data_IF_588784665775
#
_entry.id   IF_588784665775
#
_cell.length_a   1.000
_cell.length_b   1.000
_cell.length_c   1.000
_cell.angle_alpha   90.00
_cell.angle_beta   90.00
_cell.angle_gamma   90.00
#
_symmetry.space_group_name_H-M   'P 1'
#
loop_
_entity.id
_entity.type
_entity.pdbx_description
1 polymer ?
#
# COMPACT_ATOMS: atom_id res chain seq x y z
N UNK A 1 -13.35 -20.36 66.43
CA UNK A 1 -12.68 -20.09 65.72
C UNK A 1 -12.82 -18.96 65.44
N UNK A 2 -12.26 -17.88 66.05
CA UNK A 2 -12.88 -16.22 66.12
C UNK A 2 -12.05 -15.87 64.73
N UNK A 3 -12.62 -15.37 63.67
CA UNK A 3 -12.13 -14.78 62.86
C UNK A 3 -11.89 -13.18 63.39
N UNK A 4 -11.00 -12.17 63.27
CA UNK A 4 -11.12 -11.14 63.92
C UNK A 4 -11.60 -10.16 63.53
N UNK A 5 -12.79 -9.46 63.49
CA UNK A 5 -13.16 -8.21 62.88
C UNK A 5 -12.35 -7.34 61.94
N UNK A 6 -11.12 -7.15 62.27
CA UNK A 6 -10.23 -6.54 61.67
C UNK A 6 -10.10 -6.95 60.05
N UNK A 7 -10.01 -8.17 59.83
CA UNK A 7 -9.78 -9.26 58.76
C UNK A 7 -11.37 -9.02 57.80
N UNK A 8 -11.91 -9.17 58.15
CA UNK A 8 -13.12 -8.30 57.64
C UNK A 8 -13.36 -7.12 57.01
N UNK A 9 -13.41 -6.36 57.89
CA UNK A 9 -12.61 -4.77 57.39
C UNK A 9 -11.65 -4.71 55.78
N UNK A 10 -10.72 -5.26 56.58
CA UNK A 10 -9.89 -5.24 55.45
C UNK A 10 -10.00 -5.65 54.27
N UNK A 11 -10.89 -6.73 54.07
CA UNK A 11 -11.63 -7.53 52.94
C UNK A 11 -12.47 -6.92 52.08
N UNK A 12 -13.60 -6.05 52.70
CA UNK A 12 -14.17 -5.36 52.27
C UNK A 12 -13.76 -3.90 51.83
N UNK A 13 -12.84 -3.42 52.77
CA UNK A 13 -12.04 -2.26 51.58
C UNK A 13 -11.28 -2.59 50.36
N UNK A 14 -10.69 -3.88 50.01
CA UNK A 14 -10.32 -4.67 49.10
C UNK A 14 -11.26 -4.27 48.00
N UNK A 15 -12.39 -5.13 47.91
CA UNK A 15 -13.62 -5.26 47.40
C UNK A 15 -13.70 -4.35 46.76
N UNK A 16 -14.20 -3.04 47.51
CA UNK A 16 -15.13 -1.70 47.12
C UNK A 16 -13.79 -0.96 46.53
N UNK A 17 -12.38 -1.50 46.56
CA UNK A 17 -11.48 -0.51 46.01
C UNK A 17 -11.35 -1.19 44.75
N UNK A 18 -11.52 -2.15 44.42
CA UNK A 18 -11.35 -3.42 43.09
C UNK A 18 -12.80 -2.76 42.01
N UNK A 19 -13.71 -2.46 42.89
CA UNK A 19 -15.12 -1.69 42.27
C UNK A 19 -15.20 -0.50 41.42
N UNK A 20 -14.12 0.45 42.61
CA UNK A 20 -13.73 1.52 41.50
C UNK A 20 -13.01 1.68 40.40
N UNK A 21 -12.01 0.96 40.79
CA UNK A 21 -11.09 0.25 39.98
C UNK A 21 -11.40 -0.05 37.91
N UNK A 22 -12.58 -0.72 38.32
CA UNK A 22 -13.22 -1.38 37.35
C UNK A 22 -14.12 0.06 36.49
N UNK A 23 -14.55 0.81 37.63
CA UNK A 23 -15.73 2.06 36.82
C UNK A 23 -15.07 3.16 36.82
N UNK A 24 -13.47 3.70 37.20
CA UNK A 24 -12.35 4.52 36.25
C UNK A 24 -12.73 4.47 34.99
N UNK A 25 -12.57 3.31 34.20
CA UNK A 25 -12.22 3.04 32.20
C UNK A 25 -13.50 3.58 32.09
N UNK A 26 -14.91 2.93 32.37
CA UNK A 26 -16.02 3.24 32.20
C UNK A 26 -16.43 5.12 31.61
N UNK A 27 -16.18 5.54 32.45
CA UNK A 27 -16.87 7.03 32.56
C UNK A 27 -16.40 8.49 31.52
N UNK A 28 -15.76 7.89 30.62
CA UNK A 28 -15.50 8.99 29.73
C UNK A 28 -16.33 8.98 28.34
N UNK A 29 -17.68 8.44 28.25
CA UNK A 29 -18.55 8.21 27.01
C UNK A 29 -20.11 8.98 27.45
N UNK A 30 -20.27 10.12 26.99
CA UNK A 30 -21.82 10.79 27.41
C UNK A 30 -22.64 9.45 27.07
N UNK A 31 -23.75 9.07 28.22
CA UNK A 31 -24.41 7.77 27.36
C UNK A 31 -25.85 9.00 26.57
N UNK A 32 -25.67 8.34 25.39
CA UNK A 32 -26.66 8.99 24.59
C UNK A 32 -25.65 9.05 23.56
N UNK A 33 -24.87 9.17 22.75
CA UNK A 33 -24.19 9.37 21.81
C UNK A 33 -24.01 7.89 21.18
N UNK A 34 -24.79 7.39 19.96
CA UNK A 34 -24.58 6.30 19.38
C UNK A 34 -23.79 6.34 18.22
N UNK A 35 -23.77 7.66 17.46
CA UNK A 35 -22.36 7.67 16.89
C UNK A 35 -21.07 7.45 17.30
N UNK A 36 -20.88 7.33 18.97
CA UNK A 36 -19.60 6.61 19.53
C UNK A 36 -19.16 5.36 19.14
N UNK A 37 -20.26 4.43 18.54
CA UNK A 37 -20.17 3.58 18.59
C UNK A 37 -19.74 3.10 17.37
N UNK A 38 -19.07 1.94 17.00
CA UNK A 38 -18.38 1.55 15.90
C UNK A 38 -19.71 1.25 14.94
N UNK A 39 -20.17 1.79 14.12
CA UNK A 39 -20.90 1.17 13.27
C UNK A 39 -20.69 0.10 12.46
N UNK A 40 -20.96 -1.07 12.61
CA UNK A 40 -20.82 -2.53 11.65
C UNK A 40 -21.11 -1.57 9.99
N UNK A 41 -22.11 -1.01 9.93
CA UNK A 41 -22.32 -1.12 8.37
C UNK A 41 -21.61 0.51 7.86
N UNK A 42 -20.53 1.50 8.48
CA UNK A 42 -19.74 2.29 8.65
C UNK A 42 -18.46 2.46 9.35
N UNK A 43 -17.78 1.26 8.99
CA UNK A 43 -16.11 0.77 9.66
C UNK A 43 -15.07 2.18 9.69
N UNK A 44 -15.16 3.36 9.07
CA UNK A 44 -14.92 4.59 8.58
C UNK A 44 -14.74 5.43 10.14
N UNK A 45 -16.53 5.43 10.66
CA UNK A 45 -16.83 5.70 11.41
C UNK A 45 -15.89 5.19 13.22
N UNK A 46 -15.54 4.00 12.84
CA UNK A 46 -14.87 3.28 13.63
C UNK A 46 -13.85 4.56 14.81
N UNK A 47 -14.43 5.08 16.26
CA UNK A 47 -13.93 6.35 16.77
C UNK A 47 -11.96 5.19 17.23
N UNK A 48 -11.11 5.27 16.41
CA UNK A 48 -10.22 4.37 16.74
C UNK A 48 -9.17 5.70 16.65
N UNK A 49 -8.78 5.84 17.71
CA UNK A 49 -7.51 7.06 18.54
C UNK A 49 -6.66 5.90 19.29
N UNK A 50 -5.13 5.42 18.26
CA UNK A 50 -4.22 4.76 18.63
C UNK A 50 -3.93 5.06 20.29
N UNK A 51 -4.09 4.51 21.18
CA UNK A 51 -4.18 4.98 22.37
C UNK A 51 -3.14 5.61 23.04
N UNK A 52 -1.53 4.69 22.09
CA UNK A 52 -0.42 5.31 22.72
C UNK A 52 0.33 5.47 21.71
N UNK A 53 0.17 6.54 20.78
CA UNK A 53 1.23 7.35 19.67
C UNK A 53 2.08 8.50 20.48
N UNK A 54 3.00 7.79 21.30
CA UNK A 54 4.33 8.41 21.53
C UNK A 54 5.37 8.14 20.90
N UNK A 55 6.30 9.38 20.67
CA UNK A 55 7.51 8.81 20.20
C UNK A 55 8.10 7.52 20.34
N UNK A 56 8.23 7.05 21.31
CA UNK A 56 8.98 5.84 22.07
C UNK A 56 8.37 5.00 21.17
N UNK A 57 7.06 4.55 20.79
CA UNK A 57 6.55 3.26 19.97
C UNK A 57 6.18 3.50 18.42
N UNK A 58 6.43 4.68 18.22
CA UNK A 58 6.42 4.92 16.60
C UNK A 58 7.20 4.08 15.89
N UNK A 59 7.15 2.83 15.28
CA UNK A 59 8.01 1.83 14.60
C UNK A 59 8.08 0.73 14.69
N UNK A 60 7.82 0.82 16.60
CA UNK A 60 7.61 -0.75 17.47
C UNK A 60 6.35 -1.97 16.19
N UNK A 61 5.44 -1.22 16.52
CA UNK A 61 4.44 -1.75 15.71
C UNK A 61 4.07 -1.17 14.14
N UNK A 62 3.76 -1.99 13.21
CA UNK A 62 3.30 -1.81 12.27
C UNK A 62 2.09 -1.60 12.26
N UNK A 63 1.10 -1.79 12.73
CA UNK A 63 0.06 -1.24 12.91
C UNK A 63 -1.01 -0.38 13.90
N UNK A 64 0.09 0.27 14.41
CA UNK A 64 -0.31 1.08 15.42
C UNK A 64 -1.49 2.27 14.54
N UNK A 65 -1.57 2.30 13.61
CA UNK A 65 -2.81 3.40 13.34
C UNK A 65 -3.32 2.54 12.74
N UNK A 66 -3.53 1.10 12.26
CA UNK A 66 -4.63 0.44 12.09
C UNK A 66 -5.89 0.10 12.98
N UNK A 67 -6.99 0.01 12.69
CA UNK A 67 -8.09 -0.49 13.32
C UNK A 67 -8.14 -1.83 13.79
N UNK A 68 -8.14 -2.46 15.04
CA UNK A 68 -8.00 -4.07 15.31
C UNK A 68 -9.08 -4.50 14.42
N UNK A 69 -8.85 -5.80 13.74
CA UNK A 69 -10.05 -6.47 12.87
C UNK A 69 -10.76 -5.84 12.35
N UNK A 70 -10.36 -4.39 11.49
CA UNK A 70 -10.98 -3.96 10.07
C UNK A 70 -9.96 -4.07 8.79
N UNK A 71 -10.47 -4.93 7.67
CA UNK A 71 -9.60 -4.62 6.84
C UNK A 71 -10.42 -4.13 5.34
N UNK A 72 -10.43 -2.37 5.29
CA UNK A 72 -11.10 -1.64 4.99
C UNK A 72 -10.95 -1.67 3.59
N UNK A 73 -9.59 -1.56 3.26
CA UNK A 73 -8.55 -1.46 2.28
C UNK A 73 -7.42 -1.06 1.67
N UNK A 74 -6.78 -1.88 1.10
CA UNK A 74 -5.62 -2.28 0.84
C UNK A 74 -4.52 -1.10 -0.05
N UNK A 75 -4.05 -0.43 -0.15
CA UNK A 75 -3.10 0.37 -1.47
C UNK A 75 -1.94 -0.22 -1.15
N UNK A 76 -0.96 -1.07 -2.30
CA UNK A 76 0.40 -1.36 -2.51
C UNK A 76 0.93 -1.09 -3.37
N UNK A 77 2.13 -0.28 -3.10
CA UNK A 77 2.77 0.43 -4.02
C UNK A 77 4.20 -0.71 -4.61
N UNK A 78 4.30 -0.87 -5.40
CA UNK A 78 5.70 -1.85 -6.38
C UNK A 78 6.64 -0.13 -6.72
N UNK A 79 7.79 0.12 -6.48
CA UNK A 79 8.36 1.21 -7.11
C UNK A 79 9.68 0.43 -7.84
N UNK A 80 9.52 0.65 -9.19
CA UNK A 80 10.84 0.18 -9.53
C UNK A 80 12.38 1.09 -9.55
N UNK A 81 12.97 0.35 -9.15
CA UNK A 81 14.25 1.21 -8.79
C UNK A 81 15.72 0.57 -9.65
N UNK A 82 14.91 -0.59 -10.75
CA UNK A 82 16.49 -0.99 -11.85
C UNK A 82 17.04 -0.40 -12.08
N UNK A 83 16.02 0.83 -12.74
CA UNK A 83 16.84 1.64 -14.37
C UNK A 83 17.25 3.27 -12.97
N UNK A 84 18.32 3.93 -13.22
CA UNK A 84 18.54 5.45 -12.46
C UNK A 84 17.21 5.92 -13.48
N UNK A 85 16.99 7.02 -11.93
CA UNK A 85 15.66 8.30 -12.58
C UNK A 85 16.53 9.05 -12.06
N UNK A 86 15.98 9.99 -12.96
CA UNK A 86 16.27 11.37 -12.91
C UNK A 86 15.79 12.03 -11.95
N UNK A 87 16.26 13.03 -11.67
CA UNK A 87 15.81 14.16 -10.30
C UNK A 87 13.70 14.65 -10.66
N UNK A 88 14.03 15.26 -12.31
CA UNK A 88 12.25 15.50 -12.56
C UNK A 88 10.97 14.17 -12.45
N UNK A 89 11.56 12.86 -12.85
CA UNK A 89 10.96 11.23 -12.78
C UNK A 89 10.97 11.37 -11.25
N UNK A 90 12.15 11.29 -10.09
CA UNK A 90 11.67 11.05 -8.83
C UNK A 90 10.97 12.48 -8.43
N UNK A 91 11.04 13.43 -8.46
CA UNK A 91 10.09 14.50 -8.04
C UNK A 91 8.37 14.03 -8.92
N UNK A 92 8.21 13.85 -9.68
CA UNK A 92 7.08 13.47 -10.07
C UNK A 92 6.50 11.97 -9.26
N UNK A 93 7.59 11.12 -9.40
CA UNK A 93 6.94 9.63 -7.82
C UNK A 93 6.79 10.04 -7.11
N UNK A 94 7.16 11.85 -6.13
CA UNK A 94 6.85 12.28 -4.81
C UNK A 94 5.85 12.73 -4.67
N UNK A 95 5.34 13.08 -5.96
CA UNK A 95 4.73 14.22 -5.75
C UNK A 95 3.16 12.81 -6.28
N UNK A 96 2.94 11.47 -6.71
CA UNK A 96 2.20 10.94 -6.75
C UNK A 96 1.57 9.79 -6.07
N UNK A 97 3.15 9.13 -5.09
CA UNK A 97 2.64 8.30 -4.22
C UNK A 97 2.83 8.79 -2.67
N UNK A 98 3.39 9.86 -2.58
CA UNK A 98 3.55 10.45 -1.19
C UNK A 98 2.94 12.18 -0.68
N UNK A 99 2.75 12.17 0.24
CA UNK A 99 2.31 13.70 0.82
C UNK A 99 0.82 13.63 0.70
N UNK A 100 0.52 14.76 0.33
CA UNK A 100 -0.75 15.28 -0.13
C UNK A 100 -1.78 14.85 -1.27
N UNK A 101 -0.93 14.15 -2.34
CA UNK A 101 -1.57 13.42 -2.58
C UNK A 101 -2.20 11.99 -2.32
N UNK A 102 -1.19 11.11 -1.41
CA UNK A 102 -1.29 10.02 -0.32
C UNK A 102 -2.44 10.28 -0.03
N UNK A 103 -2.40 11.33 0.99
CA UNK A 103 -3.66 11.51 1.71
C UNK A 103 -5.07 11.82 1.30
N UNK A 104 -5.08 12.67 -0.16
CA UNK A 104 -5.92 12.35 -1.15
C UNK A 104 -6.72 11.57 -1.99
N UNK A 105 -6.08 10.57 -1.88
CA UNK A 105 -6.00 9.83 -3.02
C UNK A 105 -6.31 7.78 -1.83
N UNK A 106 -6.24 8.33 -0.47
CA UNK A 106 -6.47 7.17 0.12
C UNK A 106 -7.54 7.13 1.38
N UNK A 107 -8.58 6.62 1.47
CA UNK A 107 -9.46 6.56 2.57
C UNK A 107 -8.45 6.42 3.66
N UNK A 108 -9.44 7.34 4.72
CA UNK A 108 -8.63 6.67 6.29
C UNK A 108 -8.84 4.89 6.53
N UNK A 109 -7.87 4.73 7.07
CA UNK A 109 -7.71 3.83 7.61
C UNK A 109 -7.55 2.28 6.74
N UNK A 110 -7.40 2.79 5.37
CA UNK A 110 -6.57 1.75 4.64
C UNK A 110 -5.25 1.62 4.52
N UNK A 111 -5.13 0.35 4.56
CA UNK A 111 -3.69 0.28 4.76
C UNK A 111 -2.94 0.56 3.82
N UNK A 112 -1.73 0.99 3.40
CA UNK A 112 -0.43 1.46 2.49
C UNK A 112 0.42 0.57 2.90
N UNK A 113 1.02 -0.08 1.67
CA UNK A 113 2.39 -0.99 1.59
C UNK A 113 3.08 -0.04 0.27
N UNK A 114 4.44 -0.55 0.45
CA UNK A 114 5.51 -0.35 -0.26
C UNK A 114 6.60 -1.27 -0.73
N UNK A 115 7.00 -1.91 -1.60
CA UNK A 115 7.68 -2.54 -1.81
C UNK A 115 8.41 -1.98 -3.08
N UNK A 116 10.05 -2.00 -2.86
CA UNK A 116 10.99 -2.25 -4.08
C UNK A 116 11.17 -3.41 -5.01
N UNK A 117 10.87 -2.98 -6.25
CA UNK A 117 11.37 -3.77 -7.65
C UNK A 117 13.14 -3.48 -7.79
N UNK A 118 13.84 -4.99 -7.35
CA UNK A 118 14.56 -4.50 -7.56
C UNK A 118 15.55 -6.51 -8.54
N UNK A 119 16.67 -6.15 -8.42
CA UNK A 119 17.53 -7.42 -9.31
C UNK A 119 17.31 -8.89 -8.38
N UNK A 120 16.63 -8.45 -7.14
CA UNK A 120 16.37 -10.10 -6.26
C UNK A 120 15.40 -10.67 -6.27
N UNK A 121 15.06 -12.05 -5.96
CA UNK A 121 14.05 -12.23 -6.27
C UNK A 121 12.97 -12.14 -5.15
N UNK A 122 11.43 -11.91 -5.38
CA UNK A 122 10.66 -11.39 -4.44
C UNK A 122 10.69 -11.97 -3.25
N UNK A 123 10.49 -13.45 -3.37
CA UNK A 123 10.25 -14.11 -2.26
C UNK A 123 11.55 -13.50 -1.10
N UNK A 124 12.49 -13.34 -1.25
CA UNK A 124 14.06 -12.34 -0.35
C UNK A 124 13.17 -11.17 -0.26
N UNK A 125 12.56 -10.06 -0.66
CA UNK A 125 12.14 -8.99 -0.32
C UNK A 125 11.14 -8.99 0.50
N UNK A 126 11.28 -7.81 1.32
CA UNK A 126 10.31 -7.59 2.94
C UNK A 126 8.99 -6.36 2.37
N UNK A 127 8.20 -6.34 2.85
CA UNK A 127 7.02 -5.16 2.38
C UNK A 127 8.15 -3.90 3.34
N UNK A 128 8.54 -3.29 2.95
CA UNK A 128 9.60 -1.94 3.11
C UNK A 128 8.64 -1.08 4.30
N UNK A 129 7.76 -1.32 3.85
CA UNK A 129 6.63 0.35 5.05
C UNK A 129 5.06 -0.45 4.56
N UNK A 130 4.91 -0.60 6.27
CA UNK A 130 2.99 -0.83 6.12
C UNK A 130 2.50 -0.03 7.31
N UNK A 131 1.78 0.49 6.63
CA UNK A 131 0.55 1.41 7.67
C UNK A 131 -0.58 2.00 7.14
N UNK A 132 -1.80 1.91 8.17
CA UNK A 132 -2.65 2.18 8.06
C UNK A 132 -2.82 3.89 7.82
N UNK A 133 -3.65 4.52 6.55
CA UNK A 133 -3.78 6.10 6.73
C UNK A 133 -4.46 6.54 7.94
N UNK A 134 -3.99 7.29 8.91
CA UNK A 134 -4.79 8.27 9.75
C UNK A 134 -5.86 9.15 9.35
N UNK A 135 -7.11 9.54 9.68
CA UNK A 135 -7.67 10.24 9.83
C UNK A 135 -7.04 11.80 10.08
N UNK A 136 -7.53 12.85 9.00
CA UNK A 136 -6.99 14.15 9.17
C UNK A 136 -7.55 15.19 10.56
N UNK A 137 -8.82 14.60 10.63
CA UNK A 137 -9.73 15.21 12.07
C UNK A 137 -10.34 16.36 11.37
N UNK A 138 -10.44 16.62 9.85
CA UNK A 138 -10.75 17.91 9.23
C UNK A 138 -11.96 16.86 7.78
N UNK A 139 -12.98 18.55 7.76
CA UNK A 139 -13.41 17.62 6.55
C UNK A 139 -12.67 17.53 5.20
N UNK A 140 -12.85 16.71 4.26
CA UNK A 140 -12.29 16.34 2.96
C UNK A 140 -12.85 15.57 2.54
N UNK A 141 -12.48 15.28 1.61
CA UNK A 141 -13.07 14.27 0.43
C UNK A 141 -14.13 12.92 0.60
N UNK A 142 -13.38 12.53 1.99
CA UNK A 142 -13.67 11.04 2.46
C UNK A 142 -14.51 11.69 3.43
N UNK A 143 -15.81 10.70 3.53
CA UNK A 143 -16.69 10.97 4.59
C UNK A 143 -16.04 10.32 5.54
N UNK A 144 -16.11 10.64 7.03
CA UNK A 144 -15.44 9.79 8.43
C UNK A 144 -14.29 10.58 8.42
N UNK A 145 -13.86 11.77 7.79
CA UNK A 145 -12.79 12.27 7.90
C UNK A 145 -12.58 13.37 8.85
N UNK A 146 -13.63 14.41 9.05
CA UNK A 146 -13.97 14.93 10.48
C UNK A 146 -13.56 14.54 11.91
N UNK A 147 -13.42 14.91 12.82
CA UNK A 147 -13.58 14.43 14.37
C UNK A 147 -14.85 14.47 14.54
N UNK A 148 -15.71 13.50 15.31
CA UNK A 148 -16.95 13.74 15.78
C UNK A 148 -16.45 14.39 17.38
N UNK A 149 -16.42 15.39 17.83
CA UNK A 149 -16.09 15.58 19.14
C UNK A 149 -16.70 15.60 20.46
N UNK A 150 -17.71 14.52 20.24
CA UNK A 150 -18.52 13.86 21.22
C UNK A 150 -17.46 12.70 21.49
N UNK A 151 -17.27 12.23 20.46
CA UNK A 151 -16.32 10.94 20.81
C UNK A 151 -14.85 10.59 20.31
N UNK A 152 -14.51 11.49 19.47
CA UNK A 152 -12.70 11.93 20.01
C UNK A 152 -12.23 13.12 19.97
N UNK A 153 -11.50 13.13 20.52
CA UNK A 153 -11.16 14.70 21.27
C UNK A 153 -9.46 14.79 19.85
N UNK A 154 -10.27 15.71 19.12
CA UNK A 154 -9.41 16.49 17.98
C UNK A 154 -8.06 16.66 17.85
N UNK A 155 -7.69 16.90 19.38
CA UNK A 155 -6.60 16.89 19.74
C UNK A 155 -5.67 15.84 19.53
N UNK A 156 -6.32 14.70 19.94
CA UNK A 156 -5.53 13.09 19.64
C UNK A 156 -5.39 12.82 18.48
N UNK A 157 -6.50 13.24 17.28
CA UNK A 157 -6.46 12.91 16.27
C UNK A 157 -5.23 13.84 15.80
N UNK A 158 -5.24 14.93 15.37
CA UNK A 158 -4.59 16.00 15.23
C UNK A 158 -3.06 15.01 15.45
N UNK A 159 -2.87 14.77 16.48
CA UNK A 159 -1.59 14.36 17.34
C UNK A 159 -0.84 12.84 16.48
N UNK A 160 -2.13 12.02 16.19
CA UNK A 160 -2.10 10.88 15.46
C UNK A 160 -1.54 10.74 14.07
N UNK A 161 -3.06 11.78 13.82
CA UNK A 161 -2.12 12.63 12.08
C UNK A 161 -0.81 12.83 12.09
N UNK A 162 -0.43 14.02 12.76
CA UNK A 162 1.16 14.25 12.77
C UNK A 162 2.31 13.38 12.86
N UNK A 163 1.94 12.26 13.74
CA UNK A 163 2.52 11.17 13.72
C UNK A 163 2.86 10.13 12.26
N UNK A 164 1.49 10.14 12.14
CA UNK A 164 1.52 9.33 11.08
C UNK A 164 2.52 9.55 9.83
N UNK A 165 2.14 11.18 9.58
CA UNK A 165 2.37 11.93 8.54
C UNK A 165 4.19 12.05 8.58
N UNK A 166 4.63 11.97 9.94
CA UNK A 166 6.07 11.95 10.35
C UNK A 166 7.08 10.64 9.77
N UNK A 167 6.08 10.32 9.80
CA UNK A 167 6.60 8.16 9.91
C UNK A 167 6.65 8.11 7.93
N UNK A 168 5.63 8.83 7.58
CA UNK A 168 5.63 8.37 5.87
C UNK A 168 6.44 9.12 5.35
N UNK A 169 7.07 10.63 5.85
CA UNK A 169 8.33 11.75 5.63
C UNK A 169 9.18 10.61 5.68
N UNK A 170 9.52 10.07 7.05
CA UNK A 170 10.91 9.71 7.33
C UNK A 170 11.33 8.23 6.28
N UNK A 171 10.10 7.59 6.30
CA UNK A 171 10.31 6.45 5.21
C UNK A 171 10.42 7.22 3.90
N UNK A 172 9.22 7.96 3.39
CA UNK A 172 9.72 8.21 2.10
C UNK A 172 11.29 8.81 1.95
N UNK A 173 12.20 9.50 2.63
CA UNK A 173 13.40 9.76 2.33
C UNK A 173 14.30 8.45 2.54
N UNK A 174 14.42 7.64 3.54
CA UNK A 174 14.79 6.32 3.08
C UNK A 174 14.37 5.55 1.68
N UNK A 175 13.42 5.54 1.49
CA UNK A 175 13.08 4.59 0.91
C UNK A 175 13.52 5.05 -0.60
N UNK A 176 13.73 6.36 -1.39
CA UNK A 176 14.08 6.88 -2.24
C UNK A 176 14.89 7.14 -2.52
N UNK A 177 16.15 7.19 -1.22
CA UNK A 177 17.47 7.19 -1.29
C UNK A 177 18.89 6.23 -2.56
N UNK A 178 17.80 5.18 -2.88
CA UNK A 178 18.67 4.21 -4.03
C UNK A 178 18.38 4.55 -5.24
N UNK A 179 17.33 5.70 -6.05
CA UNK A 179 16.85 5.53 -6.79
C UNK A 179 18.31 5.28 -8.34
N UNK A 180 19.43 6.01 -7.84
CA UNK A 180 20.44 5.90 -8.73
C UNK A 180 21.12 4.44 -8.80
N UNK A 181 20.58 3.67 -8.40
CA UNK A 181 21.55 2.11 -8.64
C UNK A 181 20.99 1.79 -10.17
N UNK A 182 21.76 0.89 -10.66
CA UNK A 182 21.12 0.51 -11.69
C UNK A 182 21.50 -1.24 -11.47
N UNK A 183 20.59 -2.18 -11.71
CA UNK A 183 20.13 -3.30 -11.99
C UNK A 183 20.25 -4.21 -13.12
N UNK A 184 21.10 -5.69 -13.23
CA UNK A 184 21.01 -6.33 -14.37
C UNK A 184 19.92 -6.80 -14.76
N UNK A 185 18.84 -6.64 -14.06
CA UNK A 185 17.28 -7.39 -14.05
C UNK A 185 16.27 -5.75 -13.39
N UNK A 186 15.32 -6.59 -14.37
CA UNK A 186 13.91 -5.32 -13.95
C UNK A 186 12.99 -6.98 -13.66
N UNK A 187 12.75 -7.47 -12.25
CA UNK A 187 11.57 -8.46 -12.28
C UNK A 187 10.21 -8.22 -11.70
N UNK A 188 9.61 -6.76 -12.63
CA UNK A 188 8.47 -6.51 -12.73
C UNK A 188 7.38 -7.53 -12.35
N UNK A 189 7.17 -8.55 -13.54
CA UNK A 189 6.15 -9.80 -13.43
C UNK A 189 6.26 -10.19 -12.25
N UNK A 190 7.62 -10.54 -11.90
CA UNK A 190 7.80 -11.69 -10.96
C UNK A 190 7.06 -11.04 -9.44
N UNK A 191 7.44 -9.66 -9.42
CA UNK A 191 7.13 -9.14 -8.09
C UNK A 191 5.24 -9.06 -8.16
N UNK A 192 5.15 -8.42 -9.49
CA UNK A 192 3.82 -8.50 -9.50
C UNK A 192 2.54 -9.98 -9.25
N UNK A 193 3.04 -10.69 -9.31
CA UNK A 193 2.74 -12.33 -9.28
C UNK A 193 2.88 -12.44 -7.39
N UNK A 194 4.09 -12.06 -6.98
CA UNK A 194 4.51 -12.14 -5.55
C UNK A 194 3.26 -11.15 -4.90
N UNK A 195 3.25 -10.15 -5.28
CA UNK A 195 2.24 -9.29 -4.36
C UNK A 195 0.57 -9.98 -4.33
N UNK A 196 0.26 -11.00 -5.70
CA UNK A 196 -1.18 -11.05 -5.78
C UNK A 196 -1.07 -12.30 -5.31
N UNK A 197 -0.05 -13.19 -4.93
CA UNK A 197 -0.39 -14.87 -4.59
C UNK A 197 -0.04 -15.04 -3.25
N UNK A 198 1.26 -14.26 -2.19
CA UNK A 198 1.69 -14.52 -0.87
C UNK A 198 1.05 -13.77 -0.03
N UNK A 199 0.73 -14.73 0.77
CA UNK A 199 0.27 -14.07 2.38
C UNK A 199 0.97 -13.00 2.93
N UNK A 200 2.66 -13.16 2.71
CA UNK A 200 3.56 -12.66 3.88
C UNK A 200 3.22 -11.07 3.60
N UNK A 201 2.02 -10.76 1.88
CA UNK A 201 2.12 -9.42 1.51
C UNK A 201 1.41 -8.99 2.03
N UNK A 202 0.31 -9.55 2.86
CA UNK A 202 -1.22 -9.20 3.26
C UNK A 202 -2.15 -8.00 2.69
N UNK A 203 -1.36 -8.49 1.01
CA UNK A 203 -2.18 -7.81 0.02
C UNK A 203 -3.33 -9.20 -0.42
N UNK A 204 -4.00 -9.16 0.32
CA UNK A 204 -5.27 -10.68 0.11
C UNK A 204 -6.70 -10.03 -0.31
N UNK A 205 -7.73 -11.13 -0.98
CA UNK A 205 -8.59 -10.52 -1.24
C UNK A 205 -9.69 -10.33 0.59
N UNK A 206 -8.97 -10.60 0.82
CA UNK A 206 -10.39 -10.60 2.41
C UNK A 206 -10.34 -8.49 2.33
N UNK A 207 -9.46 -7.61 1.66
CA UNK A 207 -9.75 -6.34 1.63
C UNK A 207 -10.62 -6.04 0.74
N UNK A 208 -11.82 -5.00 1.04
CA UNK A 208 -13.02 -4.87 -0.13
C UNK A 208 -12.52 -4.14 -1.21
N UNK A 209 -11.63 -3.07 -0.96
CA UNK A 209 -11.14 -2.48 -1.96
C UNK A 209 -9.24 -2.48 -1.97
N UNK A 210 -9.13 -2.68 -3.23
CA UNK A 210 -7.54 -3.31 -3.12
C UNK A 210 -6.65 -2.33 -4.31
N UNK A 211 -6.06 -1.70 -4.39
CA UNK A 211 -5.38 -1.05 -5.25
C UNK A 211 -3.95 -1.32 -5.84
N UNK A 212 -3.92 -2.28 -6.62
CA UNK A 212 -1.91 -2.57 -7.16
C UNK A 212 -1.38 -0.74 -7.32
N UNK A 213 -0.46 -0.30 -6.91
CA UNK A 213 0.66 1.01 -7.99
C UNK A 213 1.44 0.30 -7.87
N UNK A 214 1.64 0.31 -9.49
CA UNK A 214 2.76 -0.46 -10.12
C UNK A 214 4.00 1.04 -10.76
N UNK A 215 4.85 1.69 -10.23
CA UNK A 215 5.31 2.47 -10.67
C UNK A 215 6.89 2.13 -11.52
N UNK A 216 6.70 1.93 -12.63
CA UNK A 216 7.90 1.95 -13.31
C UNK A 216 8.15 2.29 -14.97
N UNK A 217 9.16 2.14 -15.44
CA UNK A 217 9.33 2.43 -16.98
C UNK A 217 8.68 0.70 -17.90
N UNK A 218 8.10 -0.09 -16.88
CA UNK A 218 7.39 -1.24 -17.68
C UNK A 218 8.25 -2.12 -18.50
N UNK A 219 10.42 -2.19 -18.46
CA UNK A 219 10.98 -2.58 -19.01
C UNK A 219 11.51 -4.39 -18.36
N UNK A 220 10.24 -5.23 -17.96
CA UNK A 220 10.61 -6.31 -17.41
C UNK A 220 11.70 -6.91 -18.39
N UNK A 221 12.61 -7.28 -17.51
CA UNK A 221 13.72 -7.83 -17.63
C UNK A 221 14.53 -9.17 -16.90
N UNK A 222 14.22 -10.69 -16.94
CA UNK A 222 14.06 -11.71 -16.11
C UNK A 222 15.34 -12.73 -17.07
N UNK A 223 15.54 -13.93 -15.96
CA UNK A 223 16.48 -15.14 -16.72
C UNK A 223 15.08 -15.54 -17.78
N UNK A 224 13.83 -15.78 -17.42
CA UNK A 224 12.44 -16.02 -17.59
C UNK A 224 11.98 -15.60 -18.66
N UNK A 225 12.27 -14.23 -19.13
CA UNK A 225 11.85 -13.66 -20.49
C UNK A 225 12.34 -12.26 -20.70
N UNK A 226 12.55 -11.18 -21.46
CA UNK A 226 13.08 -9.73 -21.84
C UNK A 226 11.97 -9.29 -22.64
N UNK A 227 11.62 -8.10 -21.64
CA UNK A 227 10.94 -7.31 -23.39
C UNK A 227 11.82 -6.58 -24.01
N UNK A 228 13.08 -6.33 -23.61
CA UNK A 228 14.81 -5.78 -24.18
C UNK A 228 14.93 -6.78 -25.64
N UNK A 229 14.67 -8.02 -25.37
CA UNK A 229 15.02 -9.04 -26.61
C UNK A 229 13.43 -8.97 -27.40
N UNK A 230 11.90 -8.86 -26.97
CA UNK A 230 11.12 -8.73 -27.55
C UNK A 230 10.74 -7.55 -28.36
N UNK A 231 11.42 -6.35 -27.97
CA UNK A 231 11.28 -5.01 -28.21
C UNK A 231 11.95 -4.82 -29.46
N UNK A 232 12.72 -5.40 -29.17
CA UNK A 232 14.16 -4.96 -30.59
C UNK A 232 13.87 -5.50 -31.90
N UNK A 233 13.66 -4.87 -32.54
CA UNK A 233 12.81 -4.86 -34.03
C UNK A 233 14.16 -5.20 -35.36
N UNK A 234 15.25 -4.74 -35.14
CA UNK A 234 16.89 -4.58 -35.88
C UNK A 234 17.67 -4.96 -35.15
N UNK A 235 18.93 -4.67 -36.20
CA UNK A 235 20.34 -4.93 -35.50
C UNK A 235 20.72 -3.74 -34.87
N UNK A 236 19.68 -2.59 -34.68
CA UNK A 236 20.11 -1.98 -33.19
C UNK A 236 20.05 -2.19 -32.02
N UNK A 237 20.87 -2.30 -30.79
CA UNK A 237 20.62 -2.47 -29.70
C UNK A 237 19.61 -1.79 -28.70
N UNK A 238 19.29 -1.11 -29.42
CA UNK A 238 17.91 -0.32 -28.69
C UNK A 238 17.03 -0.93 -29.25
N UNK A 239 15.69 -0.64 -27.67
CA UNK A 239 14.57 -1.45 -28.06
C UNK A 239 14.02 -0.36 -28.72
N UNK A 240 12.92 -0.31 -30.07
CA UNK A 240 12.41 0.79 -30.72
C UNK A 240 10.84 0.21 -30.52
N UNK A 241 9.89 -0.82 -30.52
CA UNK A 241 9.20 -1.33 -30.83
C UNK A 241 8.81 -2.51 -30.72
N UNK A 242 7.83 -3.00 -29.66
CA UNK A 242 7.71 -4.34 -28.91
C UNK A 242 6.44 -4.98 -30.25
N UNK A 243 7.12 -6.54 -30.29
CA UNK A 243 6.08 -6.96 -30.91
C UNK A 243 4.67 -7.65 -29.99
N UNK A 244 4.00 -7.86 -30.77
CA UNK A 244 2.22 -8.46 -30.19
C UNK A 244 2.75 -9.49 -28.90
N UNK A 245 2.04 -9.29 -27.83
CA UNK A 245 1.42 -10.05 -26.65
C UNK A 245 1.54 -11.89 -26.55
N UNK A 246 0.50 -11.95 -28.43
CA UNK A 246 0.79 -13.39 -28.90
C UNK A 246 2.03 -13.90 -29.25
N UNK A 247 3.12 -12.71 -30.20
CA UNK A 247 4.39 -13.70 -30.33
C UNK A 247 4.94 -13.57 -29.53
N UNK A 248 4.78 -13.11 -28.20
CA UNK A 248 5.52 -13.78 -26.61
C UNK A 248 4.74 -14.79 -26.18
N UNK A 249 3.74 -15.17 -26.12
CA UNK A 249 3.01 -16.36 -26.37
C UNK A 249 3.67 -17.62 -26.94
N UNK A 250 3.77 -17.19 -27.85
CA UNK A 250 4.99 -18.49 -28.69
C UNK A 250 5.65 -19.23 -28.09
N UNK A 251 6.49 -18.70 -27.65
CA UNK A 251 7.41 -19.07 -27.29
C UNK A 251 7.11 -19.70 -25.60
N UNK A 252 6.92 -21.27 -25.70
CA UNK A 252 6.28 -21.99 -24.44
C UNK A 252 6.89 -22.20 -23.54
N UNK A 253 8.12 -21.77 -23.17
CA UNK A 253 8.44 -21.73 -21.95
C UNK A 253 8.27 -20.13 -21.27
N UNK A 254 7.75 -18.98 -21.93
CA UNK A 254 7.32 -18.20 -21.50
C UNK A 254 5.46 -18.30 -20.70
N UNK A 255 4.99 -18.79 -22.24
CA UNK A 255 3.55 -19.37 -21.59
C UNK A 255 3.51 -20.06 -20.75
N UNK A 256 4.20 -20.96 -20.53
CA UNK A 256 4.33 -21.48 -19.46
C UNK A 256 4.28 -20.96 -18.08
N UNK A 257 5.52 -20.53 -18.39
CA UNK A 257 5.97 -19.36 -16.46
C UNK A 257 4.72 -18.55 -16.39
N UNK A 258 3.81 -18.17 -17.63
CA UNK A 258 3.05 -16.85 -17.29
C UNK A 258 1.41 -17.92 -16.77
N UNK A 259 1.23 -19.00 -17.20
CA UNK A 259 0.37 -19.89 -16.87
C UNK A 259 0.06 -20.54 -15.84
N UNK A 260 1.47 -21.19 -15.13
CA UNK A 260 1.83 -21.29 -13.87
C UNK A 260 1.53 -20.36 -12.75
N UNK A 261 1.38 -19.23 -12.91
CA UNK A 261 1.44 -17.99 -11.83
C UNK A 261 0.14 -16.71 -11.97
N UNK A 262 -0.25 -17.71 -13.67
CA UNK A 262 -1.96 -16.60 -13.32
C UNK A 262 -2.51 -17.10 -11.89
N UNK A 263 -2.89 -15.60 -11.64
CA UNK A 263 -3.94 -15.50 -10.55
C UNK A 263 -5.21 -15.98 -10.48
N UNK A 264 -5.86 -16.74 -9.33
CA UNK A 264 -6.90 -16.88 -9.91
C UNK A 264 -8.25 -15.92 -9.60
N UNK A 265 -9.29 -16.39 -9.84
CA UNK A 265 -10.33 -15.34 -9.89
C UNK A 265 -10.57 -14.86 -8.14
N UNK A 266 -10.53 -15.29 -7.44
CA UNK A 266 -10.73 -14.74 -5.57
C UNK A 266 -9.74 -14.24 -5.46
N UNK A 267 -8.44 -14.45 -6.12
CA UNK A 267 -7.14 -13.07 -5.88
C UNK A 267 -7.82 -12.08 -6.34
N UNK A 268 -8.31 -12.00 -7.89
CA UNK A 268 -8.72 -10.42 -8.89
C UNK A 268 -9.84 -9.89 -7.89
N UNK A 269 -10.59 -10.94 -7.11
CA UNK A 269 -11.33 -9.80 -6.77
C UNK A 269 -11.71 -8.81 -5.99
N UNK A 270 -11.92 -7.37 -6.17
CA UNK A 270 -11.88 -5.90 -6.00
C UNK A 270 -10.51 -5.42 -6.43
N UNK A 271 -9.59 -6.11 -7.05
CA UNK A 271 -8.41 -5.77 -6.97
C UNK A 271 -8.54 -4.51 -8.74
N UNK A 272 -7.91 -3.01 -7.85
CA UNK A 272 -7.69 -2.30 -9.18
C UNK A 272 -5.75 -2.47 -9.65
N UNK A 273 -5.37 -2.62 -10.67
CA UNK A 273 -3.73 -1.99 -10.90
C UNK A 273 -3.93 -0.66 -11.52
N UNK A 274 -3.20 0.32 -11.20
CA UNK A 274 -2.51 1.70 -11.58
C UNK A 274 -1.47 1.77 -11.78
N UNK A 275 -0.99 1.62 -13.14
CA UNK A 275 0.48 1.77 -13.55
C UNK A 275 0.81 3.16 -13.54
N UNK A 276 1.63 3.69 -12.77
CA UNK A 276 2.45 5.32 -12.86
C UNK A 276 4.11 4.97 -14.09
N UNK A 277 3.30 4.99 -15.05
CA UNK A 277 4.43 4.69 -16.32
C UNK A 277 5.71 5.85 -16.35
N UNK A 278 6.94 5.63 -16.23
CA UNK A 278 7.98 6.52 -16.13
C UNK A 278 8.80 6.63 -17.82
N UNK A 279 8.68 7.53 -18.29
CA UNK A 279 9.38 6.69 -19.73
C UNK A 279 10.69 7.95 -19.54
N UNK A 280 11.68 7.05 -20.15
CA UNK A 280 13.09 7.23 -20.59
C UNK A 280 12.85 7.95 -21.90
N UNK A 281 14.18 8.47 -22.38
CA UNK A 281 14.33 9.46 -23.38
C UNK A 281 14.56 8.62 -24.62
N UNK A 282 14.99 7.38 -24.31
CA UNK A 282 15.12 6.48 -25.87
C UNK A 282 13.34 6.00 -26.12
N UNK A 283 12.39 6.27 -25.28
CA UNK A 283 10.87 5.55 -25.35
C UNK A 283 10.23 6.12 -26.19
N UNK A 284 10.89 7.86 -26.01
CA UNK A 284 10.07 8.64 -26.94
C UNK A 284 9.70 8.67 -28.60
N UNK A 285 11.37 7.64 -29.03
CA UNK A 285 11.33 8.24 -30.48
C UNK A 285 11.10 7.19 -31.64
N UNK A 286 10.19 6.36 -30.95
CA UNK A 286 10.12 5.18 -31.97
C UNK A 286 8.49 4.05 -31.45
N UNK A 287 7.67 4.62 -31.16
CA UNK A 287 6.68 4.62 -30.47
C UNK A 287 6.60 2.94 -29.72
N UNK A 288 7.58 2.87 -28.81
CA UNK A 288 8.06 2.01 -27.90
C UNK A 288 7.39 2.49 -26.90
N UNK A 289 7.05 3.48 -26.12
CA UNK A 289 6.11 3.30 -25.48
C UNK A 289 4.48 2.91 -25.38
N UNK A 290 3.96 3.09 -26.72
CA UNK A 290 2.87 2.78 -26.97
C UNK A 290 3.00 1.28 -26.87
N UNK A 291 3.72 0.42 -27.75
CA UNK A 291 3.80 -0.79 -27.91
C UNK A 291 4.26 -1.32 -27.11
N UNK A 292 4.80 -1.08 -25.73
CA UNK A 292 5.14 -0.96 -24.57
C UNK A 292 3.54 -1.17 -23.63
N UNK A 293 2.94 -0.33 -23.48
CA UNK A 293 1.52 -0.10 -22.81
C UNK A 293 0.61 -1.29 -23.35
N UNK A 294 0.54 -1.54 -24.56
CA UNK A 294 -0.45 -2.37 -25.01
C UNK A 294 0.22 -3.59 -25.10
N UNK A 295 1.13 -4.40 -24.98
CA UNK A 295 1.69 -5.72 -24.44
C UNK A 295 1.45 -5.69 -22.87
N UNK A 296 1.37 -4.85 -22.08
CA UNK A 296 1.12 -4.94 -20.57
C UNK A 296 -0.71 -4.71 -20.69
N UNK A 297 -1.42 -4.11 -21.29
CA UNK A 297 -2.56 -4.88 -21.52
C UNK A 297 -3.23 -5.93 -21.67
N UNK A 298 -2.52 -6.11 -23.05
CA UNK A 298 -2.79 -7.62 -23.42
C UNK A 298 -2.05 -8.56 -22.45
N UNK A 299 -1.21 -8.45 -21.73
CA UNK A 299 -0.90 -9.32 -20.35
C UNK A 299 -2.04 -9.41 -19.29
N UNK A 300 -2.13 -8.34 -19.16
CA UNK A 300 -3.90 -8.02 -17.77
C UNK A 300 -4.84 -8.75 -18.37
N UNK A 301 -5.16 -8.60 -19.58
CA UNK A 301 -6.76 -9.10 -20.14
C UNK A 301 -6.35 -10.51 -20.35
N UNK A 302 -5.12 -11.06 -20.29
CA UNK A 302 -4.62 -12.59 -20.94
C UNK A 302 -4.69 -13.13 -19.04
N UNK A 303 -4.38 -12.34 -17.70
CA UNK A 303 -4.30 -13.01 -16.50
C UNK A 303 -5.65 -13.19 -16.20
N UNK A 304 -6.54 -12.03 -16.78
CA UNK A 304 -7.72 -11.62 -16.12
C UNK A 304 -7.69 -10.35 -15.18
N UNK A 305 -7.17 -9.88 -15.34
CA UNK A 305 -7.07 -8.41 -14.65
C UNK A 305 -7.75 -7.27 -15.53
N UNK A 306 -8.93 -7.08 -15.30
CA UNK A 306 -10.08 -6.09 -15.89
C UNK A 306 -9.99 -4.76 -15.51
N UNK A 307 -9.96 -4.46 -14.46
CA UNK A 307 -9.91 -3.24 -13.93
C UNK A 307 -8.55 -2.67 -13.47
N UNK A 308 -7.94 -1.72 -14.78
CA UNK A 308 -6.62 -1.38 -14.65
C UNK A 308 -6.16 0.12 -15.22
N UNK A 309 -5.55 0.96 -15.06
CA UNK A 309 -5.19 2.44 -15.72
C UNK A 309 -4.09 2.40 -16.01
N UNK A 310 -3.24 3.14 -16.59
CA UNK A 310 -2.02 3.56 -17.21
C UNK A 310 -2.36 5.07 -16.96
N UNK A 311 -1.34 5.80 -15.97
CA UNK A 311 -1.16 7.19 -16.40
C UNK A 311 0.41 7.11 -16.47
N UNK A 312 0.23 8.14 -17.53
CA UNK A 312 2.06 8.70 -18.19
C UNK A 312 2.36 9.88 -17.56
N UNK A 313 3.77 9.50 -17.34
CA UNK A 313 4.63 10.74 -16.92
C UNK A 313 4.61 11.34 -18.50
N UNK A 314 3.58 12.77 -18.30
CA UNK A 314 3.87 14.04 -19.27
C UNK A 314 5.12 14.47 -19.35
N UNK A 315 5.69 14.58 -20.47
CA UNK A 315 6.79 15.13 -21.04
C UNK A 315 7.03 16.24 -20.41
N UNK A 316 7.49 17.14 -19.46
CA UNK A 316 7.80 17.90 -18.86
C UNK A 316 8.21 19.31 -19.67
N UNK A 317 7.70 19.96 -20.38
CA UNK A 317 8.09 20.97 -20.99
C UNK A 317 8.75 22.07 -19.83
#
# INVERSE_FOLDING_TARGET
MQLTNNKIKLLFLILIGLFFITNSYAKNFPEGYPECYADPENPINQNFVPSDVNKKNLGQDPNIFCPLNSKLGHKFFLVDFTSPLEKAQIDWIKGRIFGDTLVKTTPPYHKISYMKIDDTAPQSQEVAYSQCRMKTGNKSKFKGEETNSGCEGTKKINTAFQAWLMLNQTFQKKFLNNYKQEANRSLIFEYLFHVLREQKTDFTSEYPERELVIVSDLMQHSKRFSFYKHCKTDLSNVPNKCRSFNALLKKSKVKNYIDDRKPNKDTLKNLKITILYINHDYETRDGLSSSLVALWEDLFKYIGIENYEIVKQLDIE
#
